data_IF_604875847088
#
_entry.id   IF_604875847088
#
_cell.length_a   1.000
_cell.length_b   1.000
_cell.length_c   1.000
_cell.angle_alpha   90.00
_cell.angle_beta   90.00
_cell.angle_gamma   90.00
#
_symmetry.space_group_name_H-M   'P 1'
#
loop_
_entity.id
_entity.type
_entity.pdbx_description
1 polymer ?
#
# COMPACT_ATOMS: atom_id res chain seq x y z
N UNK A 1 -32.37 24.28 10.93
CA UNK A 1 -32.28 23.53 9.78
C UNK A 1 -30.60 22.88 9.36
N UNK A 2 -29.90 22.43 10.40
CA UNK A 2 -28.42 22.68 9.31
C UNK A 2 -28.32 21.75 8.74
N UNK A 3 -28.27 22.10 7.56
CA UNK A 3 -27.63 20.97 6.58
C UNK A 3 -26.13 20.77 7.02
N UNK A 4 -25.62 19.79 7.16
CA UNK A 4 -24.28 19.26 7.42
C UNK A 4 -24.03 18.68 5.74
N UNK A 5 -23.28 18.79 5.02
CA UNK A 5 -22.89 18.44 3.92
C UNK A 5 -22.63 16.99 4.93
N UNK A 6 -23.52 15.53 4.11
CA UNK A 6 -22.38 14.34 4.27
C UNK A 6 -21.38 14.23 3.28
N UNK A 7 -20.18 13.84 3.93
CA UNK A 7 -18.41 13.57 3.68
C UNK A 7 -18.53 11.76 4.08
N UNK A 8 -18.09 10.99 3.43
CA UNK A 8 -17.62 10.09 3.61
C UNK A 8 -16.31 9.27 2.94
N UNK A 9 -15.33 8.50 3.61
CA UNK A 9 -14.62 8.09 2.94
C UNK A 9 -14.55 6.53 3.27
N UNK A 10 -14.90 5.48 3.17
CA UNK A 10 -15.00 3.84 3.13
C UNK A 10 -13.37 3.46 1.90
N UNK A 11 -12.55 2.56 3.06
CA UNK A 11 -11.49 1.91 2.78
C UNK A 11 -11.69 0.36 2.85
N UNK A 12 -12.30 -0.14 2.23
CA UNK A 12 -12.47 -2.24 2.18
C UNK A 12 -11.07 -2.70 1.49
N UNK A 13 -10.47 -3.29 2.70
CA UNK A 13 -8.75 -4.21 1.94
C UNK A 13 -9.37 -5.56 2.28
N UNK A 14 -8.75 -5.72 1.60
CA UNK A 14 -8.09 -7.31 0.90
C UNK A 14 -6.39 -7.96 1.07
N UNK A 15 -6.28 -8.93 1.12
CA UNK A 15 -4.79 -9.25 0.72
C UNK A 15 -4.93 -10.81 0.38
N UNK A 16 -4.09 -10.78 -0.68
CA UNK A 16 -3.41 -12.20 -1.44
C UNK A 16 -2.21 -12.05 -1.48
N UNK A 17 -2.08 -13.75 -1.11
CA UNK A 17 -0.33 -13.91 -1.93
C UNK A 17 -0.32 -13.79 -3.50
N UNK A 18 -0.44 -12.85 -4.08
CA UNK A 18 -0.18 -12.63 -5.56
C UNK A 18 0.58 -11.60 -5.61
N UNK A 19 0.79 -10.67 -6.88
CA UNK A 19 1.12 -9.64 -7.94
C UNK A 19 0.30 -8.54 -8.09
N UNK A 20 -0.82 -8.66 -7.51
CA UNK A 20 -2.13 -7.89 -7.95
C UNK A 20 -2.66 -8.39 -9.10
N UNK A 21 -2.78 -9.77 -9.54
CA UNK A 21 -3.61 -9.93 -10.85
C UNK A 21 -4.79 -10.34 -10.91
N UNK A 22 -5.24 -10.36 -9.75
CA UNK A 22 -6.98 -11.21 -9.44
C UNK A 22 -7.46 -9.72 -9.42
N UNK A 23 -8.05 -9.92 -10.76
CA UNK A 23 -9.50 -9.58 -11.03
C UNK A 23 -10.35 -9.80 -10.21
N UNK A 24 -10.67 -8.40 -10.35
CA UNK A 24 -12.34 -8.37 -8.74
C UNK A 24 -12.21 -8.92 -7.49
N UNK A 25 -10.81 -8.99 -7.08
CA UNK A 25 -10.63 -9.62 -5.84
C UNK A 25 -11.68 -9.43 -4.73
N UNK A 26 -12.36 -7.71 -4.15
CA UNK A 26 -13.39 -7.27 -3.35
C UNK A 26 -14.84 -8.03 -3.90
N UNK A 27 -14.72 -8.97 -4.83
CA UNK A 27 -16.20 -9.54 -5.44
C UNK A 27 -17.05 -8.38 -5.65
N UNK A 28 -16.56 -7.03 -5.89
CA UNK A 28 -17.70 -6.01 -6.39
C UNK A 28 -18.81 -6.44 -7.65
N UNK A 29 -19.96 -5.69 -7.47
CA UNK A 29 -21.27 -6.27 -8.11
C UNK A 29 -21.69 -4.80 -8.76
N UNK A 30 -22.55 -4.70 -9.81
CA UNK A 30 -23.53 -3.57 -10.39
C UNK A 30 -22.77 -2.63 -10.99
N UNK A 31 -23.20 -1.66 -10.39
CA UNK A 31 -22.76 -0.01 -10.37
C UNK A 31 -21.53 0.17 -9.53
N UNK A 32 -21.00 -0.17 -8.75
CA UNK A 32 -19.58 -0.36 -7.76
C UNK A 32 -18.53 -1.14 -8.69
N UNK A 33 -18.68 -2.06 -9.21
CA UNK A 33 -18.00 -2.81 -10.59
C UNK A 33 -17.28 -2.19 -11.60
N UNK A 34 -18.75 -1.54 -12.39
CA UNK A 34 -18.79 -1.22 -13.60
C UNK A 34 -18.16 0.68 -13.49
N UNK A 35 -18.22 1.39 -12.47
CA UNK A 35 -18.05 2.77 -12.48
C UNK A 35 -16.38 2.64 -11.75
N UNK A 36 -15.55 1.72 -11.44
CA UNK A 36 -14.60 1.68 -10.49
C UNK A 36 -13.49 1.90 -11.52
N UNK A 37 -12.59 2.89 -10.89
CA UNK A 37 -10.88 3.20 -11.82
C UNK A 37 -9.91 2.19 -10.80
N UNK A 38 -9.25 1.02 -11.85
CA UNK A 38 -8.06 0.21 -11.00
C UNK A 38 -7.07 1.29 -10.99
N UNK A 39 -6.13 2.00 -10.02
CA UNK A 39 -5.04 1.69 -10.39
C UNK A 39 -3.74 0.92 -9.47
N UNK A 40 -3.10 1.23 -10.49
CA UNK A 40 -2.02 -0.02 -9.82
C UNK A 40 -0.58 0.66 -9.25
N UNK A 41 -0.40 0.63 -8.52
CA UNK A 41 0.34 1.74 -7.32
C UNK A 41 2.15 0.49 -7.12
N UNK A 42 2.83 1.15 -7.69
CA UNK A 42 4.08 0.22 -7.26
C UNK A 42 4.98 1.19 -6.60
N UNK A 43 5.29 0.74 -5.29
CA UNK A 43 6.19 1.53 -4.40
C UNK A 43 7.66 1.56 -4.60
N UNK A 44 7.98 1.08 -5.65
CA UNK A 44 9.37 1.44 -6.12
C UNK A 44 9.61 2.94 -7.27
N UNK A 45 8.77 2.52 -8.17
CA UNK A 45 8.87 3.29 -9.41
C UNK A 45 7.38 4.41 -9.20
N UNK A 46 6.70 4.76 -9.21
CA UNK A 46 5.72 5.40 -8.89
C UNK A 46 6.19 6.58 -8.60
N UNK A 47 6.16 8.19 -8.68
CA UNK A 47 6.60 9.21 -8.51
C UNK A 47 5.74 9.29 -7.12
N UNK A 48 6.25 10.66 -6.10
CA UNK A 48 6.18 10.96 -4.85
C UNK A 48 6.13 12.47 -4.79
N UNK A 49 5.69 13.38 -4.52
CA UNK A 49 5.80 14.70 -4.30
C UNK A 49 7.42 14.28 -3.52
N UNK A 50 8.41 15.17 -4.27
CA UNK A 50 9.86 15.39 -3.78
C UNK A 50 9.95 15.66 -2.22
N UNK A 51 8.66 16.73 -1.80
CA UNK A 51 8.85 16.66 -0.14
C UNK A 51 8.92 15.88 0.68
N UNK A 52 8.64 14.54 0.17
CA UNK A 52 7.92 13.14 1.04
C UNK A 52 9.35 12.28 1.24
N UNK A 53 10.45 12.56 -0.68
CA UNK A 53 11.40 11.63 -0.46
C UNK A 53 12.37 11.90 0.66
N UNK A 54 12.57 10.52 0.62
CA UNK A 54 13.80 10.35 1.39
C UNK A 54 14.77 9.30 1.01
N UNK A 55 16.41 9.56 0.98
CA UNK A 55 16.86 7.74 -0.04
C UNK A 55 16.91 6.63 0.24
N UNK A 56 16.37 6.99 2.00
CA UNK A 56 16.27 5.43 3.37
C UNK A 56 15.36 4.87 2.62
N UNK A 57 14.49 5.54 2.40
CA UNK A 57 12.81 5.38 2.19
C UNK A 57 12.98 4.60 0.84
N UNK A 58 13.78 4.88 -0.39
CA UNK A 58 13.41 4.74 -2.01
C UNK A 58 13.72 2.84 -1.74
N UNK A 59 12.75 2.16 -2.06
CA UNK A 59 12.57 1.07 -2.22
C UNK A 59 13.49 0.53 -3.52
N UNK A 60 14.01 1.19 -4.57
CA UNK A 60 15.01 1.09 -4.89
C UNK A 60 16.70 0.66 -4.71
N UNK A 61 16.91 0.99 -3.70
CA UNK A 61 17.68 1.18 -3.30
C UNK A 61 18.03 0.66 -2.07
N UNK A 62 16.96 0.84 -0.85
CA UNK A 62 16.61 -0.08 0.13
C UNK A 62 16.87 -1.53 -0.24
N UNK A 63 17.85 -2.28 0.84
CA UNK A 63 18.01 -3.90 0.98
C UNK A 63 17.98 -4.00 2.55
N UNK A 64 17.19 -4.49 2.65
CA UNK A 64 16.57 -5.17 3.94
C UNK A 64 17.92 -6.26 4.60
N UNK A 65 18.76 -5.94 6.10
CA UNK A 65 19.46 -6.69 6.16
C UNK A 65 19.47 -8.19 7.16
N UNK A 66 17.80 -8.09 7.48
CA UNK A 66 17.09 -8.85 8.29
C UNK A 66 16.34 -9.92 7.34
N UNK A 67 16.37 -9.50 6.09
CA UNK A 67 15.50 -10.53 5.20
C UNK A 67 15.67 -10.49 3.78
N UNK A 68 17.06 -10.33 3.78
CA UNK A 68 17.55 -10.04 1.99
C UNK A 68 16.94 -9.48 1.06
N UNK A 69 15.93 -9.05 1.33
CA UNK A 69 14.81 -8.42 0.43
C UNK A 69 15.51 -6.82 0.31
N UNK A 70 14.68 -6.65 -1.01
CA UNK A 70 15.55 -5.44 -1.96
C UNK A 70 16.63 -5.71 -2.37
N UNK A 71 17.41 -4.87 -3.12
CA UNK A 71 16.43 -3.79 -3.47
C UNK A 71 15.38 -3.75 -4.60
N UNK A 72 14.51 -3.20 -5.22
CA UNK A 72 13.41 -3.71 -5.67
C UNK A 72 13.92 -2.97 -7.48
N UNK A 73 13.90 -3.95 -7.88
CA UNK A 73 14.21 -3.58 -9.86
C UNK A 73 13.26 -3.22 -10.48
N UNK A 74 13.54 -2.99 -11.94
CA UNK A 74 12.17 -2.81 -12.81
C UNK A 74 11.41 -4.34 -12.91
N UNK A 75 10.43 -4.27 -12.99
CA UNK A 75 10.03 -5.44 -13.22
C UNK A 75 9.88 -6.60 -11.86
N UNK A 76 10.17 -5.90 -10.75
CA UNK A 76 10.62 -6.77 -8.83
C UNK A 76 8.93 -7.57 -8.83
N UNK A 77 7.53 -6.79 -9.52
CA UNK A 77 6.14 -7.57 -9.52
C UNK A 77 6.21 -8.91 -9.48
N UNK A 78 7.04 -9.14 -10.59
CA UNK A 78 7.18 -10.58 -11.59
C UNK A 78 7.81 -11.71 -10.68
N UNK A 79 9.04 -10.79 -10.34
CA UNK A 79 10.00 -11.81 -9.70
C UNK A 79 10.38 -11.89 -8.51
N UNK A 80 9.75 -11.36 -7.72
CA UNK A 80 9.72 -11.05 -6.09
C UNK A 80 9.04 -12.27 -5.43
N UNK A 81 9.23 -13.08 -4.54
CA UNK A 81 9.28 -14.12 -3.94
C UNK A 81 9.27 -14.12 -2.42
N UNK A 82 9.23 -13.89 -1.07
CA UNK A 82 7.63 -13.57 -1.36
C UNK A 82 6.85 -12.84 -1.93
N UNK A 83 5.75 -12.33 -2.47
CA UNK A 83 4.92 -11.13 -2.32
C UNK A 83 3.21 -11.21 -2.32
N UNK A 84 2.81 -10.16 -1.83
CA UNK A 84 1.52 -9.90 -1.53
C UNK A 84 0.89 -8.43 -2.18
N UNK A 85 -0.23 -9.00 -2.42
CA UNK A 85 -1.05 -7.84 -2.99
C UNK A 85 -2.07 -7.19 -1.98
N UNK A 86 -2.34 -5.97 -1.63
CA UNK A 86 -3.62 -5.44 -1.07
C UNK A 86 -4.45 -4.90 -1.91
N UNK A 87 -5.44 -5.46 -1.98
CA UNK A 87 -6.62 -4.70 -2.72
C UNK A 87 -7.35 -3.86 -2.31
N UNK A 88 -7.22 -2.12 -2.63
CA UNK A 88 -8.04 -1.21 -1.32
C UNK A 88 -9.23 -0.71 -2.23
N UNK A 89 -10.31 -1.32 -2.24
CA UNK A 89 -11.29 -0.48 -2.75
C UNK A 89 -11.64 0.81 -1.80
N UNK A 90 -11.52 2.34 -2.17
CA UNK A 90 -11.39 3.44 -2.02
C UNK A 90 -13.04 3.98 -2.42
N UNK A 91 -14.19 4.48 -1.23
CA UNK A 91 -15.00 5.11 -1.86
C UNK A 91 -14.78 6.49 -1.10
N UNK A 92 -15.20 7.26 -2.08
CA UNK A 92 -15.44 8.63 -1.38
C UNK A 92 -16.83 9.31 -1.56
N UNK A 93 -17.53 9.92 -1.22
CA UNK A 93 -19.00 10.56 -1.35
C UNK A 93 -19.08 12.10 -0.39
N UNK A 94 -19.23 12.97 -1.91
CA UNK A 94 -19.01 14.31 -0.55
C UNK A 94 -20.62 15.30 -1.72
N UNK A 95 -21.60 15.19 -0.96
CA UNK A 95 -23.09 15.37 -1.38
C UNK A 95 -23.10 17.39 -1.49
N UNK A 96 -22.59 17.64 -2.07
CA UNK A 96 -22.52 19.71 -2.19
C UNK A 96 -22.38 19.58 -3.77
N UNK A 97 -23.25 20.24 -4.36
CA UNK A 97 -23.90 20.34 -5.32
C UNK A 97 -23.15 21.45 -5.91
N UNK A 98 -22.35 20.99 -7.32
CA UNK A 98 -21.44 22.07 -7.66
C UNK A 98 -19.60 21.95 -7.31
N UNK A 99 -19.61 20.86 -6.21
CA UNK A 99 -18.32 20.98 -5.75
C UNK A 99 -17.87 19.25 -5.71
N UNK A 100 -19.08 18.49 -5.90
CA UNK A 100 -19.12 16.90 -5.06
C UNK A 100 -17.64 16.56 -6.30
N UNK A 101 -17.69 16.04 -7.69
CA UNK A 101 -16.57 15.77 -8.34
C UNK A 101 -15.06 16.36 -8.22
N UNK A 102 -15.19 17.58 -7.35
CA UNK A 102 -13.89 17.99 -7.82
C UNK A 102 -13.18 17.69 -6.01
N UNK A 103 -14.51 17.61 -4.98
CA UNK A 103 -13.35 17.47 -4.03
C UNK A 103 -13.15 15.72 -3.62
N UNK A 104 -13.64 15.17 -4.31
CA UNK A 104 -13.85 13.43 -4.78
C UNK A 104 -12.96 12.93 -5.30
N UNK A 105 -12.57 13.56 -6.42
CA UNK A 105 -11.11 13.20 -6.75
C UNK A 105 -9.73 13.85 -6.29
N UNK A 106 -9.90 15.01 -6.12
CA UNK A 106 -9.15 15.95 -4.72
C UNK A 106 -8.41 14.64 -3.49
N UNK A 107 -9.48 14.28 -2.93
CA UNK A 107 -9.38 12.95 -1.54
C UNK A 107 -8.58 11.65 -2.23
N UNK A 108 -9.48 11.15 -3.80
CA UNK A 108 -8.83 10.23 -3.94
C UNK A 108 -7.22 10.12 -4.20
N UNK A 109 -6.59 11.09 -5.10
CA UNK A 109 -5.43 11.83 -5.26
C UNK A 109 -4.71 11.85 -3.71
N UNK A 110 -5.09 12.36 -3.12
CA UNK A 110 -4.64 12.44 -0.87
C UNK A 110 -4.33 11.02 -0.99
N UNK A 111 -5.74 10.38 -1.25
CA UNK A 111 -5.46 8.47 -0.52
C UNK A 111 -4.53 7.89 -1.44
N UNK A 112 -4.44 8.11 -2.62
CA UNK A 112 -3.37 7.40 -3.58
C UNK A 112 -1.97 7.84 -2.98
N UNK A 113 -1.53 8.86 -2.35
CA UNK A 113 -0.29 9.84 -2.24
C UNK A 113 0.08 8.70 -0.76
N UNK A 114 -1.25 8.90 0.17
CA UNK A 114 -0.28 8.71 1.71
C UNK A 114 -0.27 6.96 1.30
N UNK A 115 -1.08 5.87 0.48
CA UNK A 115 -0.98 4.43 0.19
C UNK A 115 0.33 4.48 -0.35
N UNK A 116 0.49 5.27 -1.27
CA UNK A 116 2.05 4.82 -2.06
C UNK A 116 3.14 5.44 -1.22
N UNK A 117 3.13 6.40 -0.08
CA UNK A 117 4.16 6.83 0.63
C UNK A 117 4.49 5.82 1.95
N UNK A 118 2.95 5.47 2.51
CA UNK A 118 3.10 4.57 3.39
C UNK A 118 3.46 2.91 3.04
N UNK A 119 3.22 2.40 2.27
CA UNK A 119 3.81 1.26 1.54
C UNK A 119 5.43 1.25 1.31
N UNK A 120 5.90 2.36 0.80
CA UNK A 120 7.49 2.86 0.59
C UNK A 120 7.70 2.56 1.99
N UNK A 121 7.14 2.72 3.12
CA UNK A 121 7.82 3.07 4.21
C UNK A 121 7.84 1.79 4.86
N UNK A 122 6.47 1.14 4.77
CA UNK A 122 6.68 0.14 5.24
C UNK A 122 7.84 -1.32 4.85
N UNK A 123 7.69 -1.17 3.36
CA UNK A 123 8.68 -1.95 2.64
C UNK A 123 10.20 -1.40 3.22
N UNK A 124 10.82 0.01 3.51
CA UNK A 124 12.21 0.20 3.67
C UNK A 124 12.46 0.23 5.33
N UNK A 125 10.80 0.10 5.82
CA UNK A 125 11.21 -0.32 7.55
C UNK A 125 11.19 -1.64 7.91
N UNK A 126 11.58 -2.61 7.25
CA UNK A 126 10.92 -3.92 7.57
C UNK A 126 12.18 -4.58 8.71
N UNK A 127 13.40 -4.14 8.34
CA UNK A 127 14.51 -3.97 9.43
C UNK A 127 13.92 -3.76 11.44
N UNK A 128 13.07 -2.78 11.34
CA UNK A 128 12.71 -2.06 12.21
C UNK A 128 11.74 -3.09 12.86
N UNK A 129 10.40 -3.50 12.23
CA UNK A 129 9.54 -4.23 12.25
C UNK A 129 9.67 -5.61 12.77
N UNK A 130 10.24 -6.03 11.72
CA UNK A 130 10.23 -7.72 11.93
C UNK A 130 10.57 -8.35 12.97
N UNK A 131 11.73 -7.91 13.73
CA UNK A 131 11.62 -8.47 14.78
C UNK A 131 10.67 -9.01 16.18
N UNK A 132 10.20 -7.61 15.55
CA UNK A 132 8.89 -7.65 16.67
C UNK A 132 7.64 -8.37 15.95
N UNK A 133 7.37 -8.54 14.62
CA UNK A 133 6.82 -9.37 14.31
C UNK A 133 6.85 -10.72 14.67
N UNK A 134 8.19 -11.00 14.24
CA UNK A 134 8.74 -12.78 14.80
C UNK A 134 8.20 -13.18 16.66
N UNK A 135 8.86 -11.93 17.15
CA UNK A 135 8.68 -11.85 18.66
C UNK A 135 6.97 -12.38 18.94
N UNK A 136 5.78 -11.90 18.44
CA UNK A 136 4.63 -11.75 18.56
C UNK A 136 4.47 -13.21 18.07
N UNK A 137 4.77 -13.69 16.78
CA UNK A 137 4.25 -14.92 16.17
C UNK A 137 4.99 -15.98 16.88
N UNK A 138 5.38 -15.38 18.49
CA UNK A 138 6.38 -16.87 19.25
C UNK A 138 7.54 -17.59 18.26
N UNK A 139 8.63 -16.88 17.44
CA UNK A 139 9.22 -17.15 16.31
C UNK A 139 10.40 -16.30 16.83
N UNK A 140 11.04 -17.39 18.08
CA UNK A 140 12.73 -17.27 18.58
C UNK A 140 13.23 -17.58 17.48
N UNK A 141 14.52 -16.58 17.14
CA UNK A 141 15.83 -16.39 16.08
C UNK A 141 16.42 -17.00 17.25
N UNK A 142 17.15 -18.60 17.15
CA UNK A 142 18.42 -18.71 18.13
C UNK A 142 19.60 -18.58 17.75
N UNK A 143 20.01 -16.86 17.96
CA UNK A 143 21.19 -16.15 18.10
C UNK A 143 22.52 -17.19 18.88
N UNK A 144 22.55 -18.17 18.41
CA UNK A 144 24.37 -18.52 18.68
C UNK A 144 24.63 -19.87 18.54
N UNK A 145 24.51 -20.21 17.20
CA UNK A 145 25.65 -21.70 16.92
C UNK A 145 26.34 -20.87 15.91
N UNK A 146 27.59 -20.79 16.17
CA UNK A 146 28.96 -20.93 15.68
C UNK A 146 30.12 -20.30 16.83
N UNK A 147 30.55 -20.72 17.70
CA UNK A 147 31.74 -20.35 18.66
C UNK A 147 32.67 -21.08 18.85
N UNK A 148 33.48 -22.38 18.37
CA UNK A 148 34.66 -22.63 18.42
C UNK A 148 35.73 -22.47 18.50
#
# INVERSE_FOLDING_TARGET
>A
CSFLPRFSIVVKTGYKNDNGCTENFLELEGKELESREIVHMDIAFDELPEKHYKKEEDCRYFKSKKTDRGPLEQGWRMNTVPIMCSYKLVTVEFNVWGLAWRVENFVHNAIKDILLLGHRQAFAWIDDWFEVYLHDCGVYIDGNKDGK
#
